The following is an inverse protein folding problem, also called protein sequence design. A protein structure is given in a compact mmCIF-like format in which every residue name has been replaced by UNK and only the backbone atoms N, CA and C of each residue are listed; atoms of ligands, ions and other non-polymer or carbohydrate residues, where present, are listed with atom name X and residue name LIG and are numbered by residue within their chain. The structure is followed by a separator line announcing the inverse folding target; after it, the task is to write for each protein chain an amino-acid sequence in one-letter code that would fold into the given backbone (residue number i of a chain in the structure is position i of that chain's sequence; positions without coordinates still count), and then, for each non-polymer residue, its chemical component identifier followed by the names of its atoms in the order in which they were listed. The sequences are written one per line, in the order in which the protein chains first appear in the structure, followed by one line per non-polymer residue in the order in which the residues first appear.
data_IF_440156071946
#
_entry.id   IF_440156071946
#
_cell.length_a   1.000
_cell.length_b   1.000
_cell.length_c   1.000
_cell.angle_alpha   90.00
_cell.angle_beta   90.00
_cell.angle_gamma   90.00
#
_symmetry.space_group_name_H-M   'P 1'
#
loop_
_entity.id
_entity.type
_entity.pdbx_description
1 polymer ?
#
# COMPACT_ATOMS: atom_id res chain seq x y z
N UNK A 1 -10.37 -12.62 -19.38
CA UNK A 1 -9.36 -12.38 -18.61
C UNK A 1 -8.29 -11.74 -18.58
N UNK A 2 -8.21 -10.43 -18.05
CA UNK A 2 -7.70 -9.23 -18.16
C UNK A 2 -5.55 -9.78 -17.41
N UNK A 3 -5.10 -9.14 -17.92
CA UNK A 3 -3.37 -9.19 -17.73
C UNK A 3 -3.31 -8.88 -17.33
N UNK A 4 -3.66 -8.76 -16.04
CA UNK A 4 -3.53 -7.90 -14.64
C UNK A 4 -2.13 -8.52 -14.05
N UNK A 5 -1.05 -8.06 -13.58
CA UNK A 5 0.32 -8.30 -13.09
C UNK A 5 -0.25 -7.80 -11.58
N UNK A 6 0.30 -9.10 -10.97
CA UNK A 6 0.46 -8.79 -9.36
C UNK A 6 1.80 -8.63 -8.87
N UNK A 7 1.64 -7.78 -7.84
CA UNK A 7 2.88 -7.00 -6.79
C UNK A 7 2.64 -7.61 -5.86
N UNK A 8 3.52 -8.06 -5.38
CA UNK A 8 3.58 -8.16 -3.97
C UNK A 8 4.08 -7.03 -2.73
N UNK A 9 3.79 -6.43 -1.65
CA UNK A 9 4.00 -5.48 -0.54
C UNK A 9 4.12 -6.16 0.30
N UNK A 10 5.44 -5.65 1.03
CA UNK A 10 5.79 -6.15 2.48
C UNK A 10 5.24 -5.43 3.31
N UNK A 11 4.28 -5.45 4.31
CA UNK A 11 4.40 -5.22 5.88
C UNK A 11 4.67 -5.81 7.03
N UNK A 12 6.29 -4.94 7.03
CA UNK A 12 7.08 -5.80 8.29
C UNK A 12 7.03 -4.73 9.58
N UNK A 13 7.20 -5.46 10.83
CA UNK A 13 7.41 -5.24 11.79
C UNK A 13 5.84 -4.06 12.40
N UNK A 14 4.75 -4.74 11.58
CA UNK A 14 3.15 -3.55 11.97
C UNK A 14 2.92 -3.67 13.40
N UNK A 15 2.71 -2.56 13.59
CA UNK A 15 2.47 -2.24 14.93
C UNK A 15 1.20 -2.10 15.49
N UNK A 16 -0.01 -3.32 15.96
CA UNK A 16 -1.34 -2.72 16.35
C UNK A 16 -1.11 -2.15 17.89
N UNK A 17 -1.77 -1.18 18.33
CA UNK A 17 -2.02 -0.69 19.66
C UNK A 17 -3.05 -1.45 20.49
N UNK A 18 -3.89 -2.48 19.44
CA UNK A 18 -5.22 -3.16 20.20
C UNK A 18 -5.82 -4.21 19.49
N UNK A 19 -6.44 -5.05 19.68
CA UNK A 19 -7.00 -6.11 19.03
C UNK A 19 -8.13 -5.48 18.13
N UNK A 20 -8.72 -4.38 18.85
CA UNK A 20 -9.91 -3.66 17.53
C UNK A 20 -8.82 -3.50 16.70
N UNK A 21 -7.74 -2.63 16.67
CA UNK A 21 -6.94 -1.71 15.77
C UNK A 21 -6.21 -2.90 14.41
N UNK A 22 -5.90 -3.97 15.23
CA UNK A 22 -5.26 -5.32 14.39
C UNK A 22 -7.18 -5.28 13.46
N UNK A 23 -7.47 -5.59 13.68
CA UNK A 23 -9.43 -6.01 13.32
C UNK A 23 -9.30 -4.73 12.10
N UNK A 24 -9.28 -3.67 12.79
CA UNK A 24 -9.45 -2.59 11.73
C UNK A 24 -8.79 -2.70 10.44
N UNK A 25 -7.60 -2.97 10.85
CA UNK A 25 -6.31 -2.87 9.65
C UNK A 25 -7.08 -4.08 8.60
N UNK A 26 -6.77 -5.20 8.75
CA UNK A 26 -7.50 -6.29 7.97
C UNK A 26 -8.60 -6.43 7.73
N UNK A 27 -9.84 -5.08 8.11
CA UNK A 27 -10.96 -5.09 7.73
C UNK A 27 -11.05 -4.16 6.59
N UNK A 28 -9.77 -2.94 6.86
CA UNK A 28 -9.42 -2.53 5.90
C UNK A 28 -9.01 -2.49 4.73
N UNK A 29 -8.07 -3.59 5.02
CA UNK A 29 -7.73 -4.79 3.59
C UNK A 29 -8.92 -5.25 2.17
N UNK A 30 -9.67 -6.07 3.32
CA UNK A 30 -10.56 -6.68 2.76
C UNK A 30 -11.58 -5.87 1.64
N UNK A 31 -11.72 -4.62 2.20
CA UNK A 31 -12.22 -3.20 1.36
C UNK A 31 -11.70 -2.95 -0.23
N UNK A 32 -10.43 -2.65 0.00
CA UNK A 32 -9.64 -2.23 -0.94
C UNK A 32 -9.67 -3.11 -2.46
N UNK A 33 -10.55 -2.36 -3.55
CA UNK A 33 -10.33 -3.40 -4.59
C UNK A 33 -8.79 -4.16 -5.08
N UNK A 34 -8.17 -3.71 -5.05
CA UNK A 34 -7.04 -4.03 -5.65
C UNK A 34 -6.46 -5.14 -4.86
N UNK A 35 -6.68 -5.26 -3.49
CA UNK A 35 -6.20 -6.17 -2.43
C UNK A 35 -6.40 -7.32 -3.01
N UNK A 36 -5.62 -8.56 -4.03
CA UNK A 36 -6.05 -9.77 -4.34
C UNK A 36 -6.25 -10.80 -3.04
N UNK A 37 -4.78 -10.72 -2.01
CA UNK A 37 -4.95 -11.86 -0.76
C UNK A 37 -4.08 -11.01 -0.18
N UNK A 38 -3.96 -11.46 1.26
CA UNK A 38 -2.77 -10.92 2.36
C UNK A 38 -2.27 -12.09 2.83
N UNK A 39 -1.11 -12.50 3.53
CA UNK A 39 -0.73 -13.39 4.58
C UNK A 39 0.28 -13.49 5.20
N UNK A 40 0.90 -14.03 6.36
CA UNK A 40 1.49 -14.00 6.96
C UNK A 40 2.76 -14.85 7.02
N UNK A 41 4.19 -14.51 6.75
CA UNK A 41 5.24 -15.25 6.47
C UNK A 41 6.33 -14.55 7.11
N UNK A 42 6.65 -15.27 8.53
CA UNK A 42 7.45 -15.24 9.42
C UNK A 42 6.65 -13.67 10.11
N UNK A 43 7.66 -12.90 10.46
CA UNK A 43 7.18 -11.19 11.24
C UNK A 43 6.63 -10.46 9.92
N UNK A 44 6.52 -11.00 8.90
CA UNK A 44 6.32 -9.69 7.36
C UNK A 44 4.85 -10.38 6.59
N UNK A 45 4.02 -9.09 6.97
CA UNK A 45 2.49 -9.31 6.36
C UNK A 45 2.86 -9.41 4.43
N UNK A 46 2.69 -10.21 4.13
CA UNK A 46 2.35 -10.06 2.56
C UNK A 46 1.05 -9.61 1.76
N UNK A 47 0.74 -8.87 1.34
CA UNK A 47 -0.43 -8.12 0.43
C UNK A 47 0.35 -8.09 -1.26
N UNK A 48 -0.84 -9.17 -1.83
CA UNK A 48 -1.01 -9.20 -2.70
C UNK A 48 -1.81 -7.93 -3.68
N UNK A 49 -1.22 -6.97 -4.37
CA UNK A 49 -2.01 -6.28 -5.13
C UNK A 49 -2.15 -6.58 -7.00
N UNK A 50 -3.26 -6.32 -7.20
CA UNK A 50 -3.69 -6.16 -8.50
C UNK A 50 -3.21 -4.72 -9.09
N UNK A 51 -2.67 -4.94 -10.56
CA UNK A 51 -2.11 -3.89 -11.31
C UNK A 51 -2.56 -4.06 -12.48
N UNK A 52 -3.01 -2.92 -13.35
CA UNK A 52 -3.18 -1.45 -13.01
C UNK A 52 -4.21 -0.95 -11.67
N UNK A 53 -3.66 -0.62 -10.81
CA UNK A 53 -4.24 -0.09 -9.55
C UNK A 53 -5.20 1.21 -10.06
N UNK A 54 -6.48 1.43 -9.33
CA UNK A 54 -7.24 2.75 -9.87
C UNK A 54 -6.71 3.35 -8.63
N UNK A 55 -7.45 4.94 -8.79
CA UNK A 55 -6.56 5.75 -8.28
C UNK A 55 -7.40 5.56 -6.06
N UNK A 56 -8.58 5.44 -6.02
CA UNK A 56 -9.28 4.93 -5.00
C UNK A 56 -8.55 4.18 -4.04
N UNK A 57 -8.24 3.24 -4.98
CA UNK A 57 -6.97 1.54 -3.92
C UNK A 57 -6.30 2.27 -4.43
N UNK A 58 -5.20 3.19 -4.24
CA UNK A 58 -4.04 3.58 -3.91
C UNK A 58 -4.29 4.51 -3.08
N UNK A 59 -5.08 5.33 -2.72
CA UNK A 59 -5.17 5.92 -1.51
C UNK A 59 -5.48 6.23 -0.58
N UNK A 60 -6.16 4.45 -0.17
CA UNK A 60 -6.28 3.28 0.80
C UNK A 60 -5.19 3.04 1.20
N UNK A 61 -4.65 2.30 0.07
CA UNK A 61 -3.00 1.88 0.62
C UNK A 61 -2.21 2.86 1.12
N UNK A 62 -1.78 4.01 0.92
CA UNK A 62 -1.28 5.21 1.11
C UNK A 62 -2.12 5.38 2.64
N UNK A 63 -2.99 5.81 2.87
CA UNK A 63 -3.63 6.18 4.29
C UNK A 63 -2.70 4.73 5.11
N UNK A 64 -3.36 3.40 4.76
CA UNK A 64 -3.08 2.22 5.75
C UNK A 64 -1.77 2.12 5.85
N UNK A 65 -0.75 2.42 5.06
CA UNK A 65 0.38 2.45 5.03
C UNK A 65 1.32 3.47 6.12
N UNK A 66 0.53 4.94 5.82
CA UNK A 66 1.46 5.67 6.57
C UNK A 66 0.56 5.05 8.43
N UNK A 67 -0.67 4.98 8.38
CA UNK A 67 -1.02 5.05 9.38
C UNK A 67 -0.62 4.09 10.10
N UNK A 68 0.02 3.04 9.69
CA UNK A 68 0.18 1.37 10.50
C UNK A 68 2.30 1.87 10.10
N UNK A 69 2.18 2.64 9.98
CA UNK A 69 4.15 2.69 9.84
C UNK A 69 4.64 1.75 8.95
N UNK A 70 4.31 1.48 7.85
CA UNK A 70 4.81 0.65 6.87
C UNK A 70 5.11 1.50 5.77
N UNK A 71 6.24 0.63 5.04
CA UNK A 71 7.60 1.42 4.49
C UNK A 71 6.63 1.63 3.21
N UNK A 72 6.32 3.04 2.64
CA UNK A 72 5.92 3.70 1.39
C UNK A 72 6.36 3.66 0.25
N UNK A 73 8.03 3.46 0.60
CA UNK A 73 8.54 3.31 -0.69
C UNK A 73 8.47 2.58 -1.84
N UNK A 74 7.87 1.04 -1.36
CA UNK A 74 7.38 -0.05 -2.02
C UNK A 74 5.81 0.57 -3.09
N UNK A 75 4.97 1.26 -2.19
CA UNK A 75 4.41 1.80 -3.43
C UNK A 75 4.14 2.89 -4.64
N UNK A 76 5.71 2.81 -4.96
CA UNK A 76 6.66 3.58 -5.76
C UNK A 76 6.38 2.00 -7.24
N UNK A 77 6.12 0.83 -7.13
CA UNK A 77 6.00 0.05 -7.60
C UNK A 77 4.81 0.07 -8.22
N UNK A 78 3.44 0.65 -7.87
CA UNK A 78 1.97 1.16 -7.94
C UNK A 78 1.86 1.86 -9.37
N UNK A 79 3.02 2.73 -9.24
CA UNK A 79 3.13 4.07 -10.15
C UNK A 79 3.08 3.90 -11.81
N UNK A 80 1.65 4.32 -12.06
CA UNK A 80 1.85 3.82 -13.79
C UNK A 80 1.48 4.97 -14.39
N UNK A 81 1.26 4.88 -15.76
CA UNK A 81 0.96 6.17 -16.57
C UNK A 81 -0.16 7.06 -16.25
N UNK A 82 -1.19 6.31 -15.94
CA UNK A 82 -2.76 6.69 -15.30
C UNK A 82 -2.77 7.41 -14.21
N UNK A 83 -2.08 7.45 -13.33
CA UNK A 83 -2.22 7.41 -11.92
C UNK A 83 -0.80 8.73 -11.53
N UNK A 84 0.32 8.95 -12.24
CA UNK A 84 1.21 9.41 -11.88
C UNK A 84 0.83 10.83 -11.65
N UNK A 85 -0.30 11.68 -12.14
CA UNK A 85 0.37 13.17 -11.78
C UNK A 85 -0.09 13.35 -10.54
N UNK A 86 -0.94 13.09 -10.19
CA UNK A 86 -1.20 13.16 -8.40
C UNK A 86 -1.15 12.28 -7.59
N UNK A 87 -0.33 11.33 -7.58
CA UNK A 87 0.84 10.41 -7.21
C UNK A 87 2.25 10.84 -6.57
N UNK A 88 2.81 11.71 -7.99
CA UNK A 88 3.75 12.13 -7.81
C UNK A 88 3.86 13.94 -7.10
N UNK A 89 2.77 14.38 -6.69
CA UNK A 89 2.72 15.47 -6.63
C UNK A 89 3.44 16.44 -5.44
N UNK A 90 4.43 16.82 -5.32
CA UNK A 90 5.29 16.94 -4.00
C UNK A 90 4.79 17.64 -2.84
N UNK A 91 3.65 18.03 -2.88
CA UNK A 91 2.45 18.76 -1.62
C UNK A 91 2.31 17.99 -1.18
N UNK A 92 2.26 16.56 -1.63
CA UNK A 92 1.27 15.15 -1.07
C UNK A 92 2.39 14.78 0.33
N UNK A 93 1.89 14.57 1.49
CA UNK A 93 2.62 13.84 2.58
C UNK A 93 3.58 13.16 2.14
N UNK A 94 2.93 12.34 1.67
CA UNK A 94 3.74 10.94 1.08
C UNK A 94 4.61 10.87 0.11
N UNK A 95 4.96 11.88 -0.67
CA UNK A 95 5.67 12.46 -1.25
C UNK A 95 7.63 11.72 -1.57
N UNK A 96 7.78 12.44 -0.65
CA UNK A 96 9.03 12.74 0.51
C UNK A 96 9.57 11.20 0.40
N UNK A 97 8.23 10.48 1.20
CA UNK A 97 8.99 9.18 1.50
C UNK A 97 8.58 7.81 0.53
N UNK A 98 7.80 8.23 -0.65
CA UNK A 98 8.37 7.40 -1.95
C UNK A 98 8.89 7.71 -3.05
N UNK A 99 9.00 9.31 -3.25
CA UNK A 99 9.93 9.73 -4.06
C UNK A 99 10.79 10.47 -4.10
N UNK A 100 11.41 10.94 -2.71
CA UNK A 100 12.69 11.42 -2.21
C UNK A 100 14.28 10.91 -2.46
N UNK A 101 14.86 11.24 -2.16
CA UNK A 101 16.62 11.19 -2.61
C UNK A 101 16.90 10.83 -0.96
N UNK A 102 17.18 9.54 -0.71
CA UNK A 102 17.64 9.07 0.43
C UNK A 102 19.45 9.80 0.60
N UNK A 103 19.53 10.69 1.26
CA UNK A 103 21.22 10.80 1.09
C UNK A 103 22.08 10.60 2.09
#
# INVERSE_FOLDING_TARGET
MGDGSTVVLEATDVWYYSRGDEAAFFAWLDRIPAVRSYGGRLSTLEIVVETPVDDDSLRELLALFHRYHIDLTQLRQLDNSRIGAWFRDPQKYWHEAIFGTSN
#
